data_IF_070409324964
#
_entry.id   IF_070409324964
#
_cell.length_a   1.000
_cell.length_b   1.000
_cell.length_c   1.000
_cell.angle_alpha   90.00
_cell.angle_beta   90.00
_cell.angle_gamma   90.00
#
_symmetry.space_group_name_H-M   'P 1'
#
loop_
_entity.id
_entity.type
_entity.pdbx_description
1 polymer ?
#
# COMPACT_ATOMS: atom_id res chain seq x y z
N UNK A 1 -3.64 43.04 100.96
CA UNK A 1 -4.15 41.65 101.21
C UNK A 1 -4.30 41.13 100.14
N UNK A 2 -3.74 40.80 99.39
CA UNK A 2 -2.76 39.37 99.87
C UNK A 2 -4.02 38.10 99.32
N UNK A 3 -3.37 36.77 98.77
CA UNK A 3 -3.63 35.53 98.89
C UNK A 3 -5.02 34.78 98.29
N UNK A 4 -4.47 33.89 97.35
CA UNK A 4 -3.73 33.28 96.49
C UNK A 4 -4.44 32.36 95.81
N UNK A 5 -3.94 31.65 94.53
CA UNK A 5 -3.65 30.43 93.88
C UNK A 5 -4.97 29.29 93.96
N UNK A 6 -5.59 28.74 93.09
CA UNK A 6 -5.53 27.60 92.35
C UNK A 6 -5.64 27.42 91.11
N UNK A 7 -5.17 26.18 90.79
CA UNK A 7 -5.27 26.12 89.26
C UNK A 7 -5.45 25.00 88.42
N UNK A 8 -6.26 25.01 87.35
CA UNK A 8 -6.66 23.42 86.32
C UNK A 8 -6.38 24.16 84.93
N UNK A 9 -5.24 23.34 84.83
CA UNK A 9 -5.28 23.48 83.36
C UNK A 9 -6.25 22.25 82.30
N UNK A 10 -7.27 22.56 81.42
CA UNK A 10 -8.00 22.09 81.05
C UNK A 10 -7.17 22.01 79.43
N UNK A 11 -6.93 20.59 79.08
CA UNK A 11 -6.51 20.44 77.54
C UNK A 11 -7.71 20.33 76.40
N UNK A 12 -7.10 21.73 75.82
CA UNK A 12 -8.25 21.57 74.62
C UNK A 12 -8.03 20.03 73.83
N UNK A 13 -8.79 19.27 73.93
CA UNK A 13 -9.15 18.21 72.58
C UNK A 13 -8.94 18.81 71.43
N UNK A 14 -8.08 18.58 70.85
CA UNK A 14 -7.96 18.13 69.05
C UNK A 14 -8.79 17.76 68.76
N UNK A 15 -10.01 17.33 68.16
CA UNK A 15 -10.65 16.49 67.33
C UNK A 15 -9.60 16.19 66.36
N UNK A 16 -9.16 15.04 65.74
CA UNK A 16 -8.74 14.47 64.90
C UNK A 16 -9.33 14.41 63.61
N UNK A 17 -9.62 15.10 62.81
CA UNK A 17 -10.55 14.85 61.68
C UNK A 17 -9.56 13.57 61.07
N UNK A 18 -10.12 12.25 60.24
CA UNK A 18 -9.52 11.79 59.16
C UNK A 18 -9.23 12.03 57.95
N UNK A 19 -8.41 12.13 58.05
CA UNK A 19 -7.77 12.58 56.41
C UNK A 19 -7.95 11.79 55.43
N UNK A 20 -8.67 12.15 54.68
CA UNK A 20 -8.94 10.95 53.45
C UNK A 20 -8.97 11.49 52.20
N UNK A 21 -7.33 11.49 52.08
CA UNK A 21 -6.95 12.40 51.06
C UNK A 21 -5.87 11.36 50.12
N UNK A 22 -6.24 9.68 50.36
CA UNK A 22 -5.13 8.39 50.05
C UNK A 22 -6.05 7.76 48.61
N UNK A 23 -7.43 7.60 48.88
CA UNK A 23 -8.48 6.80 48.10
C UNK A 23 -8.91 7.56 46.78
N UNK A 24 -8.75 8.95 46.61
CA UNK A 24 -8.92 9.90 45.42
C UNK A 24 -7.77 9.34 43.96
N UNK A 25 -6.36 9.18 44.80
CA UNK A 25 -5.64 8.65 43.59
C UNK A 25 -5.59 7.11 43.23
N UNK A 26 -6.06 6.29 43.50
CA UNK A 26 -6.26 5.32 43.32
C UNK A 26 -6.75 4.96 42.21
N UNK A 27 -8.23 5.41 41.86
CA UNK A 27 -9.11 5.34 40.99
C UNK A 27 -8.83 6.24 39.84
N UNK A 28 -8.02 7.42 39.68
CA UNK A 28 -7.67 8.29 38.79
C UNK A 28 -5.89 7.18 38.20
N UNK A 29 -5.51 5.95 38.71
CA UNK A 29 -4.52 5.67 37.83
C UNK A 29 -5.00 4.58 36.94
N UNK A 30 -5.96 3.62 37.35
CA UNK A 30 -6.67 2.56 37.02
C UNK A 30 -7.34 3.13 35.56
N UNK A 31 -7.74 4.25 35.26
CA UNK A 31 -8.45 5.28 34.25
C UNK A 31 -7.58 5.45 32.90
N UNK A 32 -6.20 5.67 33.69
CA UNK A 32 -5.00 6.49 32.93
C UNK A 32 -4.32 5.06 31.96
N UNK A 33 -4.56 3.96 32.45
CA UNK A 33 -3.47 3.12 32.16
C UNK A 33 -4.24 1.97 31.11
N UNK A 34 -5.20 1.94 31.29
CA UNK A 34 -6.50 1.61 29.97
C UNK A 34 -6.62 2.25 29.01
N UNK A 35 -6.49 4.20 29.50
CA UNK A 35 -6.59 4.43 27.86
C UNK A 35 -5.29 4.71 27.25
N UNK A 36 -4.33 4.97 27.87
CA UNK A 36 -2.76 4.43 26.96
C UNK A 36 -2.84 3.35 26.67
N UNK A 37 -3.21 2.46 26.80
CA UNK A 37 -2.75 0.86 26.07
C UNK A 37 -3.71 1.41 25.00
N UNK A 38 -5.25 1.54 25.42
CA UNK A 38 -5.95 1.62 24.13
C UNK A 38 -5.16 2.96 23.01
N UNK A 39 -4.90 3.74 23.26
CA UNK A 39 -3.87 4.54 22.52
C UNK A 39 -2.70 3.94 21.96
N UNK A 40 -1.64 3.21 22.40
CA UNK A 40 -0.60 2.71 22.35
C UNK A 40 -0.78 1.38 21.00
N UNK A 41 -2.21 0.71 21.30
CA UNK A 41 -3.17 -0.52 20.41
C UNK A 41 -3.01 0.57 18.63
N UNK A 42 -3.79 1.20 18.78
CA UNK A 42 -4.51 2.23 17.87
C UNK A 42 -3.49 2.52 17.05
N UNK A 43 -2.18 3.76 17.78
CA UNK A 43 -0.83 3.62 17.30
C UNK A 43 -0.20 3.03 16.24
N UNK A 44 -0.09 1.47 16.70
CA UNK A 44 0.07 0.52 16.24
C UNK A 44 -0.34 0.08 14.99
N UNK A 45 -1.41 0.03 15.25
CA UNK A 45 -3.22 -0.04 13.85
C UNK A 45 -2.44 0.73 13.07
N UNK A 46 -2.83 1.90 13.45
CA UNK A 46 -2.20 3.29 12.07
C UNK A 46 -0.56 2.92 11.49
N UNK A 47 0.19 2.77 12.31
CA UNK A 47 1.70 2.68 11.75
C UNK A 47 1.54 1.50 10.62
N UNK A 48 0.80 0.17 11.35
CA UNK A 48 0.58 -1.00 10.51
C UNK A 48 -0.09 -0.85 9.25
N UNK A 49 -1.12 0.06 9.10
CA UNK A 49 -1.72 0.63 8.22
C UNK A 49 -1.07 1.38 6.75
N UNK A 50 -0.77 2.10 7.62
CA UNK A 50 0.86 3.51 6.90
C UNK A 50 1.15 2.69 6.08
N UNK A 51 2.37 1.49 6.92
CA UNK A 51 3.31 0.66 6.39
C UNK A 51 2.52 -0.56 5.08
N UNK A 52 1.06 -0.90 5.23
CA UNK A 52 0.34 -1.62 4.19
C UNK A 52 0.40 -0.92 3.14
N UNK A 53 0.08 0.57 3.19
CA UNK A 53 -0.38 1.44 1.70
C UNK A 53 0.89 1.91 1.41
N UNK A 54 2.04 1.95 2.18
CA UNK A 54 3.21 2.33 1.39
C UNK A 54 3.58 0.91 0.50
N UNK A 55 3.54 0.25 1.07
CA UNK A 55 4.03 -1.60 0.71
C UNK A 55 2.88 -1.56 -0.50
N UNK A 56 1.89 -1.56 -0.77
CA UNK A 56 0.81 -1.28 -2.14
C UNK A 56 1.34 -0.33 -3.35
N UNK A 57 1.50 0.76 -2.64
CA UNK A 57 1.62 1.71 -3.85
C UNK A 57 3.29 1.16 -4.34
N UNK A 58 4.38 0.80 -3.40
CA UNK A 58 5.71 -0.03 -4.13
C UNK A 58 5.09 -0.58 -5.83
N UNK A 59 4.31 -2.23 -4.73
CA UNK A 59 4.02 -3.25 -5.65
C UNK A 59 2.96 -3.01 -6.98
N UNK A 60 2.36 -1.51 -6.70
CA UNK A 60 1.69 -0.74 -7.75
C UNK A 60 2.89 -0.26 -8.90
N UNK A 61 3.82 0.34 -8.15
CA UNK A 61 4.63 0.86 -8.89
C UNK A 61 5.60 -0.42 -9.75
N UNK A 62 6.09 -0.87 -9.00
CA UNK A 62 6.74 -2.14 -9.58
C UNK A 62 5.93 -2.85 -10.84
N UNK A 63 5.00 -3.52 -9.95
CA UNK A 63 3.70 -3.67 -11.62
C UNK A 63 3.92 -2.84 -12.93
N UNK A 64 3.45 -1.50 -12.34
CA UNK A 64 3.24 -0.66 -13.81
C UNK A 64 4.95 -0.55 -14.66
N UNK A 65 5.88 -0.69 -14.09
CA UNK A 65 7.25 -0.83 -14.70
C UNK A 65 7.65 -1.85 -15.13
N UNK A 66 6.99 -3.15 -14.90
CA UNK A 66 6.80 -4.52 -15.62
C UNK A 66 6.11 -4.25 -16.42
N UNK A 67 5.06 -3.84 -17.18
CA UNK A 67 3.73 -3.82 -17.83
C UNK A 67 4.59 -3.08 -19.30
N UNK A 68 4.80 -1.84 -18.61
CA UNK A 68 5.55 -0.90 -19.36
C UNK A 68 6.75 -1.85 -20.83
N UNK A 69 7.27 -2.44 -19.33
CA UNK A 69 8.74 -3.31 -20.13
C UNK A 69 8.26 -4.05 -21.39
N UNK A 70 7.07 -4.97 -20.53
CA UNK A 70 6.46 -6.22 -21.42
C UNK A 70 5.72 -5.56 -23.09
N UNK A 71 5.29 -4.33 -22.74
CA UNK A 71 4.97 -3.59 -23.92
C UNK A 71 6.05 -2.75 -24.99
N UNK A 72 7.54 -2.55 -24.44
CA UNK A 72 8.18 -2.30 -25.11
C UNK A 72 8.89 -3.57 -25.86
N UNK A 73 9.02 -4.97 -24.98
CA UNK A 73 9.55 -5.96 -25.96
C UNK A 73 8.77 -7.02 -26.52
N UNK A 74 7.35 -6.66 -26.25
CA UNK A 74 6.39 -7.01 -27.57
C UNK A 74 6.61 -6.03 -28.52
N UNK A 75 6.70 -4.99 -28.44
CA UNK A 75 6.79 -4.31 -30.15
C UNK A 75 8.31 -4.35 -30.41
N UNK A 76 9.74 -4.85 -30.25
CA UNK A 76 10.83 -5.25 -30.74
C UNK A 76 10.46 -6.86 -31.05
N UNK A 77 9.65 -7.84 -30.73
CA UNK A 77 9.61 -8.52 -30.50
C UNK A 77 8.53 -9.00 -31.58
N UNK A 78 7.79 -8.61 -31.93
CA UNK A 78 6.72 -8.93 -33.08
C UNK A 78 7.05 -7.73 -34.71
N UNK A 79 8.07 -7.08 -34.13
CA UNK A 79 8.58 -5.89 -35.34
C UNK A 79 10.00 -7.61 -35.65
N UNK A 80 10.78 -7.79 -34.74
CA UNK A 80 11.69 -8.85 -35.17
C UNK A 80 11.48 -9.77 -35.70
N UNK A 81 10.46 -10.55 -35.33
CA UNK A 81 9.76 -12.08 -35.42
C UNK A 81 8.94 -12.33 -36.50
N UNK A 82 8.42 -10.94 -37.06
CA UNK A 82 7.57 -10.69 -38.35
C UNK A 82 8.07 -12.07 -39.40
N UNK A 83 9.11 -12.18 -40.31
CA UNK A 83 9.03 -12.79 -41.30
C UNK A 83 8.75 -14.31 -40.91
N UNK A 84 9.30 -15.09 -40.13
CA UNK A 84 9.76 -16.28 -39.55
C UNK A 84 8.44 -16.75 -39.49
N UNK A 85 7.49 -15.90 -38.76
CA UNK A 85 6.83 -16.36 -37.89
C UNK A 85 6.38 -16.29 -36.52
N UNK A 86 5.81 -16.37 -34.99
CA UNK A 86 5.87 -16.10 -34.14
C UNK A 86 4.36 -16.45 -33.00
N UNK A 87 4.49 -16.60 -32.04
CA UNK A 87 3.82 -17.05 -30.93
C UNK A 87 1.92 -16.12 -31.62
N UNK A 88 2.57 -15.17 -31.81
CA UNK A 88 1.03 -14.54 -31.73
C UNK A 88 0.27 -15.14 -33.26
N UNK A 89 1.06 -15.03 -34.34
CA UNK A 89 0.47 -15.66 -36.03
C UNK A 89 0.52 -16.95 -36.43
N UNK A 90 1.33 -17.58 -35.54
CA UNK A 90 1.58 -19.13 -35.90
C UNK A 90 3.17 -19.07 -36.47
N UNK A 91 3.41 -20.37 -36.48
CA UNK A 91 4.53 -20.92 -36.95
C UNK A 91 4.86 -21.48 -38.99
N UNK A 92 3.12 -21.30 -38.74
CA UNK A 92 3.10 -21.93 -40.46
C UNK A 92 4.58 -20.93 -41.70
N UNK A 93 4.81 -19.87 -41.36
CA UNK A 93 5.89 -19.33 -41.97
C UNK A 93 7.60 -19.92 -41.76
N UNK A 94 7.60 -20.94 -40.79
CA UNK A 94 8.31 -20.80 -40.40
C UNK A 94 8.89 -22.25 -41.28
N UNK A 95 7.98 -23.36 -41.16
CA UNK A 95 7.53 -24.56 -41.94
C UNK A 95 7.65 -24.29 -43.86
N UNK A 96 7.01 -23.43 -44.05
CA UNK A 96 6.28 -23.43 -45.27
C UNK A 96 7.98 -22.45 -46.54
N UNK A 97 8.96 -22.28 -45.33
CA UNK A 97 10.01 -21.91 -46.42
C UNK A 97 11.65 -21.62 -46.16
N UNK A 98 12.24 -22.68 -46.60
CA UNK A 98 13.77 -22.51 -47.16
C UNK A 98 13.95 -21.52 -48.44
N UNK A 99 12.89 -21.31 -49.58
CA UNK A 99 13.02 -20.58 -50.42
C UNK A 99 12.47 -18.69 -50.89
N UNK A 100 11.40 -18.63 -49.83
CA UNK A 100 10.42 -17.22 -50.25
C UNK A 100 10.81 -15.88 -49.40
N UNK A 101 11.63 -16.55 -48.40
CA UNK A 101 12.04 -15.43 -47.63
C UNK A 101 11.87 -14.02 -48.25
N UNK A 102 12.81 -13.61 -49.57
CA UNK A 102 13.17 -12.49 -50.65
C UNK A 102 11.71 -12.11 -50.71
N UNK A 103 10.53 -12.72 -51.04
CA UNK A 103 9.48 -11.83 -51.44
C UNK A 103 8.38 -11.54 -50.06
N UNK A 104 8.31 -11.76 -49.27
CA UNK A 104 7.98 -11.07 -47.80
C UNK A 104 8.21 -9.62 -47.57
N UNK A 105 8.57 -8.74 -48.42
CA UNK A 105 9.21 -7.70 -48.45
C UNK A 105 7.70 -6.82 -48.57
N UNK A 106 6.37 -7.15 -49.73
CA UNK A 106 6.01 -7.06 -50.15
C UNK A 106 4.00 -8.09 -50.10
N UNK A 107 4.30 -9.00 -48.70
CA UNK A 107 3.29 -9.01 -48.19
C UNK A 107 2.31 -8.35 -47.46
N UNK A 108 1.10 -7.86 -48.36
CA UNK A 108 -0.01 -6.79 -47.83
C UNK A 108 -0.77 -7.16 -46.16
N UNK A 109 -0.12 -8.27 -45.49
CA UNK A 109 -0.52 -9.07 -44.06
C UNK A 109 0.46 -8.66 -43.08
N UNK A 110 1.84 -7.80 -44.03
CA UNK A 110 3.24 -7.56 -43.30
C UNK A 110 3.13 -6.02 -42.79
N UNK A 111 1.52 -5.74 -42.49
CA UNK A 111 1.11 -4.25 -42.29
C UNK A 111 1.32 -4.03 -40.67
N UNK A 112 1.71 -2.79 -40.24
CA UNK A 112 1.91 -2.19 -39.28
C UNK A 112 1.89 -2.99 -38.31
N UNK A 113 2.63 -3.33 -37.03
CA UNK A 113 1.86 -3.62 -35.86
C UNK A 113 1.06 -3.46 -35.33
N UNK A 114 -0.24 -4.24 -35.26
CA UNK A 114 -1.22 -3.52 -34.60
C UNK A 114 -1.33 -3.41 -32.90
N UNK A 115 -2.09 -3.23 -32.03
CA UNK A 115 -2.27 -3.13 -31.21
C UNK A 115 -3.06 -3.93 -30.93
N UNK A 116 -3.76 -4.72 -31.56
CA UNK A 116 -4.76 -6.08 -31.21
C UNK A 116 -3.51 -7.03 -31.36
N UNK A 117 -2.10 -7.32 -31.48
CA UNK A 117 -0.92 -8.46 -31.57
C UNK A 117 -0.55 -8.30 -30.39
N UNK A 118 -0.47 -7.41 -29.14
CA UNK A 118 0.07 -7.14 -28.44
C UNK A 118 -0.78 -7.96 -27.22
N UNK A 119 -0.50 -9.54 -27.04
CA UNK A 119 -1.34 -10.31 -26.45
C UNK A 119 -0.75 -10.56 -24.83
N UNK A 120 0.69 -10.07 -24.42
CA UNK A 120 0.70 -10.69 -23.21
C UNK A 120 0.53 -8.58 -22.70
N UNK A 121 0.85 -7.63 -23.29
CA UNK A 121 0.19 -6.30 -22.62
C UNK A 121 -1.51 -6.33 -22.85
N UNK A 122 -1.96 -6.81 -23.50
CA UNK A 122 -3.53 -7.11 -22.88
C UNK A 122 -3.84 -8.47 -22.11
N UNK A 123 -3.06 -9.42 -21.92
CA UNK A 123 -3.01 -9.94 -20.49
C UNK A 123 -3.55 -9.54 -19.66
N UNK A 124 -3.12 -8.04 -19.18
CA UNK A 124 -3.32 -7.43 -18.30
C UNK A 124 -3.95 -6.39 -18.02
N UNK A 125 -5.25 -6.61 -17.54
CA UNK A 125 -6.89 -5.82 -17.11
C UNK A 125 -6.19 -4.61 -16.42
N UNK A 126 -5.26 -4.76 -15.45
CA UNK A 126 -4.56 -3.44 -14.48
C UNK A 126 -3.63 -2.10 -15.85
N UNK A 127 -2.90 -2.91 -17.30
CA UNK A 127 -2.79 -2.27 -18.29
C UNK A 127 -3.56 -1.71 -19.09
N UNK A 128 -4.78 -2.55 -19.09
CA UNK A 128 -6.02 -2.25 -19.96
C UNK A 128 -6.04 -1.11 -19.90
N UNK A 129 -6.92 -1.40 -18.24
CA UNK A 129 -7.51 0.38 -17.82
C UNK A 129 -6.91 1.27 -17.95
N UNK A 130 -4.86 1.06 -17.75
CA UNK A 130 -4.26 2.52 -17.27
C UNK A 130 -4.67 3.03 -18.96
N UNK A 131 -4.41 2.09 -19.74
CA UNK A 131 -4.39 3.17 -21.23
C UNK A 131 -5.44 3.65 -21.42
N UNK A 132 -6.82 3.26 -22.09
CA UNK A 132 -8.17 3.57 -21.67
C UNK A 132 -8.56 4.62 -20.53
N UNK A 133 -7.93 4.55 -19.66
CA UNK A 133 -8.02 5.70 -18.45
C UNK A 133 -7.21 7.17 -19.05
N UNK A 134 -5.95 6.76 -19.62
CA UNK A 134 -5.32 8.31 -20.23
C UNK A 134 -6.17 8.40 -22.22
N UNK A 135 -6.74 7.83 -22.26
CA UNK A 135 -7.34 8.27 -23.72
C UNK A 135 -8.84 9.10 -23.67
N UNK A 136 -9.41 8.75 -22.43
CA UNK A 136 -10.95 9.21 -22.04
C UNK A 136 -10.48 11.18 -21.47
N UNK A 137 -9.31 11.40 -21.66
CA UNK A 137 -8.56 12.49 -21.25
C UNK A 137 -7.61 13.66 -22.48
N UNK A 138 -8.23 13.19 -23.71
CA UNK A 138 -8.16 14.02 -24.36
C UNK A 138 -9.59 14.15 -25.47
#
# INVERSE_FOLDING_TARGET
MSADKSNIKVNDKKKSEPDNSKDTEKMNQVSKTKTNNQKSNLESQFNSLSDMVKRKEELTGQLIALEKQIYAFEGNYLQETQIYGNVVRGWDKYLCSTKNFYNGINDPRNKKIKDSDRIFSKSSATLSNYLNENENLK
#
